data_IF_280927724631
#
_entry.id   IF_280927724631
#
_cell.length_a   1.000
_cell.length_b   1.000
_cell.length_c   1.000
_cell.angle_alpha   90.00
_cell.angle_beta   90.00
_cell.angle_gamma   90.00
#
_symmetry.space_group_name_H-M   'P 1'
#
loop_
_entity.id
_entity.type
_entity.pdbx_description
1 polymer ?
#
# COMPACT_ATOMS: atom_id res chain seq x y z
N UNK A 1 -9.52 11.84 8.56
CA UNK A 1 -9.13 10.08 9.19
C UNK A 1 -9.08 9.32 7.87
N UNK A 2 -8.00 8.69 7.76
CA UNK A 2 -7.20 8.31 7.03
C UNK A 2 -7.06 6.72 6.80
N UNK A 3 -7.24 5.84 5.95
CA UNK A 3 -7.46 4.50 5.86
C UNK A 3 -6.71 4.15 6.95
N UNK A 4 -5.48 4.50 7.01
CA UNK A 4 -4.37 4.48 8.12
C UNK A 4 -4.58 4.49 9.64
N UNK A 5 -5.58 5.97 9.47
CA UNK A 5 -6.00 6.00 11.35
C UNK A 5 -6.81 5.10 11.72
N UNK A 6 -8.10 5.09 10.58
CA UNK A 6 -8.78 4.03 10.98
C UNK A 6 -8.78 2.45 11.30
N UNK A 7 -7.77 2.18 10.32
CA UNK A 7 -6.32 0.84 10.34
C UNK A 7 -6.31 0.79 11.88
N UNK A 8 -5.27 1.91 12.43
CA UNK A 8 -4.58 1.68 13.80
C UNK A 8 -5.77 2.03 14.71
N UNK A 9 -6.78 2.75 14.69
CA UNK A 9 -7.67 2.58 15.68
C UNK A 9 -8.45 1.49 15.81
N UNK A 10 -8.83 0.37 14.76
CA UNK A 10 -9.48 -0.70 15.45
C UNK A 10 -8.34 -1.76 15.86
N UNK A 11 -7.01 -1.77 15.88
CA UNK A 11 -6.37 -2.02 16.34
C UNK A 11 -5.55 -2.05 17.14
N UNK A 12 -5.71 -0.85 17.74
CA UNK A 12 -6.29 -0.78 19.00
C UNK A 12 -4.17 0.22 19.36
N UNK A 13 -3.77 0.36 18.47
CA UNK A 13 -2.55 0.56 18.19
C UNK A 13 -2.07 1.80 18.77
N UNK A 14 -1.09 2.13 19.35
CA UNK A 14 -0.79 3.47 20.45
C UNK A 14 0.14 3.61 19.21
N UNK A 15 -0.03 5.40 18.78
CA UNK A 15 1.13 6.20 18.07
C UNK A 15 2.52 6.25 18.71
N UNK A 16 2.65 6.27 20.18
CA UNK A 16 3.41 6.42 20.99
C UNK A 16 4.52 4.82 20.85
N UNK A 17 4.15 3.98 20.66
CA UNK A 17 4.40 2.44 20.27
C UNK A 17 5.18 2.26 19.08
N UNK A 18 4.43 3.14 17.96
CA UNK A 18 4.88 2.93 16.59
C UNK A 18 6.18 3.54 16.75
N UNK A 19 6.07 4.89 17.65
CA UNK A 19 7.14 5.82 17.60
C UNK A 19 8.52 5.43 17.72
N UNK A 20 7.99 4.62 18.85
CA UNK A 20 9.69 4.44 19.55
C UNK A 20 10.04 2.57 18.44
N UNK A 21 9.20 2.06 18.07
CA UNK A 21 9.79 1.03 17.25
C UNK A 21 10.39 1.60 15.62
N UNK A 22 9.66 1.98 15.17
CA UNK A 22 9.75 2.74 13.57
C UNK A 22 10.92 4.25 13.19
N UNK A 23 11.14 5.05 14.59
CA UNK A 23 11.84 5.92 14.51
C UNK A 23 11.20 6.84 14.28
N UNK A 24 10.01 6.90 13.74
CA UNK A 24 8.79 7.61 13.16
C UNK A 24 8.47 8.88 14.33
N UNK A 25 8.36 9.58 14.03
CA UNK A 25 7.82 10.06 15.06
C UNK A 25 6.11 10.66 15.33
N UNK A 26 6.02 10.94 16.37
CA UNK A 26 4.50 11.14 16.94
C UNK A 26 3.70 12.38 15.81
N UNK A 27 4.17 13.03 15.42
CA UNK A 27 3.09 13.98 14.93
C UNK A 27 3.65 13.69 13.47
N UNK A 28 4.34 13.33 12.83
CA UNK A 28 4.05 12.35 11.89
C UNK A 28 3.21 11.52 11.61
N UNK A 29 3.25 10.44 12.37
CA UNK A 29 2.28 9.66 12.74
C UNK A 29 1.22 10.21 12.75
N UNK A 30 0.48 11.10 13.53
CA UNK A 30 -0.39 11.55 13.52
C UNK A 30 -1.41 12.59 12.33
N UNK A 31 -0.30 13.18 11.54
CA UNK A 31 -0.43 13.69 10.18
C UNK A 31 -0.58 12.56 9.49
N UNK A 32 -0.21 11.45 9.36
CA UNK A 32 -0.53 10.30 8.47
C UNK A 32 -1.98 9.80 8.39
N UNK A 33 -1.97 9.30 9.92
CA UNK A 33 -3.58 9.27 10.65
C UNK A 33 -4.61 10.08 10.06
N UNK A 34 -4.19 11.60 10.19
CA UNK A 34 -5.77 12.47 10.36
C UNK A 34 -5.99 12.89 8.74
N UNK A 35 -4.40 13.34 8.30
CA UNK A 35 -4.72 14.05 7.06
C UNK A 35 -4.88 13.59 5.67
N UNK A 36 -5.52 13.43 4.61
CA UNK A 36 -5.86 12.84 4.02
C UNK A 36 -4.79 13.10 2.75
N UNK A 37 -4.17 14.31 3.04
CA UNK A 37 -3.13 14.79 1.68
C UNK A 37 -1.84 14.54 1.78
N UNK A 38 -1.31 14.33 3.12
CA UNK A 38 -0.35 13.62 3.51
C UNK A 38 -0.06 12.02 3.30
N UNK A 39 0.88 12.21 2.06
CA UNK A 39 1.03 10.62 1.50
C UNK A 39 2.22 9.67 2.62
N UNK A 40 1.64 8.20 2.44
CA UNK A 40 2.28 7.49 3.04
C UNK A 40 3.32 7.24 2.63
N UNK A 41 4.43 6.70 2.63
CA UNK A 41 5.69 6.03 1.65
C UNK A 41 5.63 4.90 2.11
N UNK A 42 6.07 3.48 1.24
CA UNK A 42 6.77 2.27 1.17
C UNK A 42 7.24 2.07 2.23
N UNK A 43 8.32 2.87 2.64
CA UNK A 43 9.13 2.55 3.80
C UNK A 43 8.24 3.06 5.08
N UNK A 44 7.71 4.02 5.34
CA UNK A 44 6.47 4.12 6.49
C UNK A 44 5.44 3.12 6.64
N UNK A 45 5.01 2.45 5.45
CA UNK A 45 4.26 1.76 5.79
C UNK A 45 4.72 0.23 6.81
N UNK A 46 5.78 0.16 5.31
CA UNK A 46 6.34 -1.59 6.41
C UNK A 46 6.81 -1.35 7.76
N UNK A 47 7.55 -0.19 8.00
CA UNK A 47 7.73 -0.09 9.38
C UNK A 47 6.62 -0.06 10.43
N UNK A 48 5.72 0.54 9.89
CA UNK A 48 4.18 0.64 10.70
C UNK A 48 3.99 -1.11 10.29
N UNK A 49 3.67 -1.90 9.86
CA UNK A 49 3.11 -2.91 9.64
C UNK A 49 4.24 -3.80 10.27
N UNK A 50 5.33 -3.93 10.63
CA UNK A 50 6.36 -4.56 10.81
C UNK A 50 6.15 -4.12 12.99
N UNK A 51 6.12 -3.08 12.80
CA UNK A 51 5.75 -2.70 14.09
C UNK A 51 4.67 -3.14 15.16
N UNK A 52 3.09 -3.85 14.15
CA UNK A 52 2.54 -3.93 14.58
C UNK A 52 2.32 -5.69 14.44
N UNK A 53 3.41 -5.96 14.23
CA UNK A 53 3.77 -7.39 14.11
C UNK A 53 2.61 -8.11 13.07
N UNK A 54 2.29 -7.31 11.85
CA UNK A 54 1.62 -7.40 10.90
C UNK A 54 2.62 -7.71 9.43
N UNK A 55 2.24 -8.70 8.94
CA UNK A 55 2.41 -8.95 7.25
C UNK A 55 2.32 -7.45 6.73
N UNK A 56 3.69 -6.86 6.11
CA UNK A 56 3.42 -5.75 5.39
C UNK A 56 1.92 -5.78 3.99
N UNK A 57 2.30 -6.70 3.55
CA UNK A 57 1.19 -6.73 2.07
C UNK A 57 -0.47 -7.10 2.98
N UNK A 58 -0.41 -7.28 4.14
CA UNK A 58 -1.68 -7.60 4.47
C UNK A 58 -1.78 -6.02 4.70
N UNK A 59 -1.12 -5.47 5.48
CA UNK A 59 -1.47 -3.82 5.60
C UNK A 59 -1.77 -3.14 3.86
N UNK A 60 -0.69 -3.63 3.35
CA UNK A 60 -1.12 -2.48 2.15
C UNK A 60 -2.44 -3.17 1.58
N UNK A 61 -2.84 -4.39 1.64
CA UNK A 61 -4.00 -4.57 1.07
C UNK A 61 -4.93 -4.40 1.92
N UNK A 62 -5.12 -4.28 3.06
CA UNK A 62 -5.73 -3.27 4.02
C UNK A 62 -6.35 -1.97 3.57
N UNK A 63 -5.28 -0.90 3.66
CA UNK A 63 -5.65 0.30 3.16
C UNK A 63 -5.32 0.47 1.46
N UNK A 64 -5.13 -0.12 0.47
CA UNK A 64 -4.98 0.08 -0.90
C UNK A 64 -5.83 -0.99 -1.98
N UNK A 65 -6.61 -2.27 -1.29
CA UNK A 65 -6.78 -3.26 -1.90
C UNK A 65 -7.92 -3.31 -2.89
N UNK A 66 -8.72 -1.69 -2.72
CA UNK A 66 -9.41 -0.77 -3.83
C UNK A 66 -8.96 -0.39 -4.94
N UNK A 67 -7.16 -0.18 -4.87
CA UNK A 67 -6.73 0.68 -6.11
C UNK A 67 -6.77 -0.26 -7.36
N UNK A 68 -7.67 -0.24 -8.66
CA UNK A 68 -7.60 -0.61 -9.69
C UNK A 68 -6.60 0.02 -10.72
N UNK A 69 -6.36 -0.81 -11.52
CA UNK A 69 -5.67 -0.37 -12.97
C UNK A 69 -6.35 0.30 -14.02
N UNK A 70 -5.91 1.90 -13.66
CA UNK A 70 -6.21 2.62 -14.80
C UNK A 70 -6.52 1.75 -16.14
N UNK A 71 -7.33 1.60 -16.98
CA UNK A 71 -7.50 0.57 -18.01
C UNK A 71 -6.60 1.71 -18.94
N UNK A 72 -5.29 1.69 -19.56
CA UNK A 72 -5.05 2.41 -20.36
C UNK A 72 -5.72 1.82 -21.82
N UNK A 73 -6.60 2.96 -22.32
CA UNK A 73 -6.49 2.69 -24.13
C UNK A 73 -5.46 2.74 -24.78
N UNK A 74 -5.04 1.29 -24.89
CA UNK A 74 -4.31 0.75 -25.60
C UNK A 74 -4.96 0.30 -26.56
N UNK A 75 -5.07 0.82 -28.30
CA UNK A 75 -5.98 0.37 -29.31
C UNK A 75 -5.38 -0.98 -29.35
N UNK A 76 -5.65 -2.64 -29.17
CA UNK A 76 -5.20 -3.40 -29.47
C UNK A 76 -5.27 -4.05 -30.44
N UNK A 77 -4.56 -3.66 -31.63
CA UNK A 77 -3.60 -4.11 -32.62
C UNK A 77 -2.67 -5.15 -32.59
N UNK A 78 -2.40 -6.35 -31.89
CA UNK A 78 -1.38 -7.27 -31.75
C UNK A 78 -1.79 -8.30 -33.18
N UNK A 79 -1.47 -7.88 -34.21
CA UNK A 79 -0.82 -8.64 -35.33
C UNK A 79 -0.23 -9.81 -34.96
N UNK A 80 -1.25 -10.83 -35.19
CA UNK A 80 -0.61 -12.69 -35.45
C UNK A 80 0.60 -12.12 -35.78
N UNK A 81 1.45 -13.09 -35.58
CA UNK A 81 3.02 -13.16 -36.00
C UNK A 81 2.18 -15.00 -36.55
N UNK A 82 2.30 -14.68 -38.14
CA UNK A 82 2.25 -15.93 -38.62
C UNK A 82 3.45 -16.50 -39.27
N UNK A 83 3.55 -17.89 -39.16
CA UNK A 83 4.14 -18.40 -39.95
C UNK A 83 5.32 -19.59 -38.59
N UNK A 84 4.81 -20.66 -38.42
CA UNK A 84 6.16 -21.37 -38.60
C UNK A 84 5.32 -22.87 -39.48
N UNK A 85 5.89 -23.07 -40.70
CA UNK A 85 6.01 -24.15 -41.45
C UNK A 85 6.63 -25.47 -40.86
N UNK A 86 6.30 -26.21 -40.80
CA UNK A 86 6.80 -27.70 -40.40
C UNK A 86 6.38 -28.80 -41.43
N UNK A 87 7.22 -28.87 -42.32
CA UNK A 87 7.04 -30.40 -43.65
C UNK A 87 6.94 -31.66 -42.53
N UNK A 88 6.26 -32.63 -42.81
CA UNK A 88 6.68 -33.51 -42.76
C UNK A 88 6.14 -34.36 -44.44
#
# INVERSE_FOLDING_TARGET
MTNLGKYLFLKSAKKAAISRRTGISEARLSLLSNDITTILTAEESYLIALSLDVDPGELQNALFGEVKLKAIDVPTKIDKPGKETKKK
#
